data_IF_271367215813
#
_entry.id   IF_271367215813
#
_cell.length_a   1.000
_cell.length_b   1.000
_cell.length_c   1.000
_cell.angle_alpha   90.00
_cell.angle_beta   90.00
_cell.angle_gamma   90.00
#
_symmetry.space_group_name_H-M   'P 1'
#
loop_
_entity.id
_entity.type
_entity.pdbx_description
1 polymer ?
2 non-polymer ?
3 non-polymer ?
4 water ?
#
# COMPACT_ATOMS: atom_id res chain seq x y z
N UNK A 3 33.88 1.64 15.80
CA UNK A 3 33.73 1.30 17.24
C UNK A 3 32.84 2.35 17.88
N UNK A 4 32.74 3.49 17.19
CA UNK A 4 31.90 4.61 17.61
C UNK A 4 30.45 4.18 17.43
N UNK A 5 29.68 4.21 18.51
CA UNK A 5 28.27 3.88 18.39
C UNK A 5 27.56 5.03 17.69
N UNK A 6 26.62 4.71 16.80
CA UNK A 6 25.79 5.74 16.20
C UNK A 6 24.83 6.30 17.26
N UNK A 7 24.32 7.51 17.06
CA UNK A 7 23.37 8.05 18.03
C UNK A 7 22.14 7.16 18.15
N UNK A 8 21.66 6.95 19.37
CA UNK A 8 20.55 6.02 19.63
C UNK A 8 19.39 6.74 20.30
N UNK A 9 18.18 6.55 19.77
CA UNK A 9 17.02 7.25 20.35
C UNK A 9 16.72 6.76 21.75
N UNK A 10 16.11 7.65 22.55
CA UNK A 10 15.66 7.33 23.91
C UNK A 10 14.69 6.16 23.98
N UNK A 11 14.54 5.62 25.19
CA UNK A 11 13.59 4.55 25.42
C UNK A 11 14.16 3.19 24.99
N UNK A 12 13.28 2.26 24.63
CA UNK A 12 13.73 0.97 24.13
C UNK A 12 14.35 0.13 25.22
N UNK A 13 13.81 0.24 26.43
CA UNK A 13 14.36 -0.49 27.56
C UNK A 13 13.60 -1.79 27.77
N UNK A 14 12.68 -2.10 26.87
CA UNK A 14 11.91 -3.36 26.92
C UNK A 14 12.80 -4.55 26.46
N UNK A 15 12.30 -5.78 26.62
CA UNK A 15 13.09 -6.97 26.30
C UNK A 15 13.70 -6.94 24.91
N UNK A 16 12.94 -6.50 23.94
CA UNK A 16 13.48 -6.47 22.57
C UNK A 16 13.83 -5.04 22.11
N UNK A 17 14.24 -4.21 23.07
CA UNK A 17 14.67 -2.87 22.73
C UNK A 17 13.48 -2.00 22.35
N UNK A 18 13.55 -1.41 21.16
CA UNK A 18 12.44 -0.59 20.70
C UNK A 18 11.33 -1.36 19.98
N UNK A 19 11.46 -2.68 19.90
CA UNK A 19 10.51 -3.49 19.13
C UNK A 19 9.09 -3.28 19.59
N UNK A 20 8.89 -3.31 20.89
CA UNK A 20 7.57 -3.20 21.46
C UNK A 20 6.93 -1.86 21.07
N UNK A 21 7.68 -0.77 21.20
CA UNK A 21 7.18 0.51 20.71
C UNK A 21 6.93 0.53 19.19
N UNK A 22 7.82 -0.09 18.43
CA UNK A 22 7.66 -0.17 16.98
C UNK A 22 6.36 -0.91 16.62
N UNK A 23 5.93 -1.82 17.49
CA UNK A 23 4.72 -2.62 17.26
C UNK A 23 3.46 -1.87 17.68
N UNK A 24 3.63 -0.75 18.38
CA UNK A 24 2.48 -0.04 18.94
C UNK A 24 2.34 1.38 18.36
N UNK A 25 3.47 2.05 18.16
CA UNK A 25 3.44 3.42 17.66
C UNK A 25 4.69 3.69 16.86
N UNK A 26 4.82 3.01 15.72
CA UNK A 26 6.05 3.14 14.96
C UNK A 26 6.28 4.58 14.46
N UNK A 27 5.20 5.29 14.16
CA UNK A 27 5.38 6.63 13.65
C UNK A 27 5.95 7.54 14.75
N UNK A 28 5.38 7.51 15.97
CA UNK A 28 5.96 8.28 17.08
C UNK A 28 7.41 7.93 17.40
N UNK A 29 7.76 6.64 17.33
CA UNK A 29 9.16 6.21 17.51
C UNK A 29 10.06 6.84 16.44
N UNK A 30 9.67 6.74 15.17
CA UNK A 30 10.49 7.29 14.11
C UNK A 30 10.59 8.80 14.20
N UNK A 31 9.51 9.48 14.58
CA UNK A 31 9.58 10.94 14.80
C UNK A 31 10.51 11.30 15.92
N UNK A 32 10.50 10.51 16.99
CA UNK A 32 11.38 10.79 18.12
C UNK A 32 12.84 10.62 17.72
N UNK A 33 13.13 9.62 16.89
CA UNK A 33 14.49 9.48 16.37
C UNK A 33 14.97 10.79 15.73
N UNK A 34 14.12 11.34 14.86
CA UNK A 34 14.45 12.56 14.15
C UNK A 34 14.52 13.76 15.08
N UNK A 35 13.55 13.85 16.00
CA UNK A 35 13.51 14.99 16.90
C UNK A 35 14.74 15.03 17.81
N UNK A 36 15.17 13.87 18.30
CA UNK A 36 16.34 13.83 19.20
C UNK A 36 17.68 13.87 18.47
N UNK A 37 17.77 13.18 17.33
CA UNK A 37 19.05 12.89 16.71
C UNK A 37 19.31 13.57 15.36
N UNK A 38 18.24 13.94 14.66
CA UNK A 38 18.35 14.55 13.34
C UNK A 38 18.28 13.52 12.21
N UNK A 39 19.09 13.75 11.17
CA UNK A 39 18.97 13.05 9.90
C UNK A 39 19.42 11.59 9.92
N UNK A 40 20.25 11.25 10.90
CA UNK A 40 20.76 9.88 11.02
C UNK A 40 20.65 9.49 12.49
N UNK A 41 19.83 8.49 12.79
CA UNK A 41 19.68 8.06 14.19
C UNK A 41 19.29 6.62 14.21
N UNK A 42 19.49 5.95 15.34
CA UNK A 42 19.18 4.50 15.38
C UNK A 42 18.13 4.13 16.42
N UNK A 43 17.46 3.01 16.19
CA UNK A 43 16.65 2.36 17.21
C UNK A 43 16.94 0.87 17.15
N UNK A 44 16.64 0.18 18.24
CA UNK A 44 16.98 -1.25 18.33
C UNK A 44 15.74 -2.08 18.06
N UNK A 45 15.83 -2.95 17.07
CA UNK A 45 14.71 -3.86 16.80
C UNK A 45 15.19 -5.27 17.18
N UNK A 46 14.88 -5.72 18.41
CA UNK A 46 15.44 -6.98 18.93
C UNK A 46 16.97 -6.97 18.72
N UNK A 47 17.53 -7.99 18.06
CA UNK A 47 18.99 -7.98 17.95
C UNK A 47 19.53 -7.14 16.82
N UNK A 48 18.70 -6.28 16.24
CA UNK A 48 19.11 -5.59 15.01
C UNK A 48 19.06 -4.12 15.23
N UNK A 49 20.09 -3.41 14.77
CA UNK A 49 20.12 -1.95 14.79
C UNK A 49 19.49 -1.45 13.51
N UNK A 50 18.57 -0.50 13.63
CA UNK A 50 18.00 0.15 12.43
C UNK A 50 18.57 1.56 12.41
N UNK A 51 19.23 1.89 11.32
CA UNK A 51 19.72 3.25 11.07
C UNK A 51 18.65 3.96 10.25
N UNK A 52 17.94 4.85 10.92
CA UNK A 52 16.81 5.55 10.31
C UNK A 52 17.32 6.86 9.73
N UNK A 53 17.19 6.98 8.42
CA UNK A 53 17.60 8.19 7.72
C UNK A 53 16.39 9.05 7.47
N UNK A 54 16.59 10.37 7.49
CA UNK A 54 15.51 11.28 7.12
C UNK A 54 16.08 12.58 6.62
N UNK A 55 15.24 13.34 5.92
CA UNK A 55 15.68 14.60 5.32
C UNK A 55 16.27 14.41 3.95
N UNK A 56 16.37 15.49 3.19
CA UNK A 56 16.77 15.37 1.80
C UNK A 56 18.11 14.68 1.57
N UNK A 57 19.14 15.15 2.26
CA UNK A 57 20.48 14.62 1.99
C UNK A 57 20.61 13.13 2.29
N UNK A 58 20.13 12.71 3.47
CA UNK A 58 20.21 11.28 3.80
C UNK A 58 19.28 10.44 2.92
N UNK A 59 18.09 10.95 2.62
CA UNK A 59 17.17 10.21 1.76
C UNK A 59 17.75 10.02 0.35
N UNK A 60 18.45 11.05 -0.13
CA UNK A 60 19.07 10.96 -1.44
C UNK A 60 20.05 9.80 -1.48
N UNK A 61 20.86 9.68 -0.43
CA UNK A 61 21.76 8.53 -0.34
C UNK A 61 20.98 7.22 -0.43
N UNK A 62 19.91 7.12 0.35
CA UNK A 62 19.13 5.90 0.47
C UNK A 62 18.54 5.52 -0.88
N UNK A 63 17.95 6.48 -1.56
CA UNK A 63 17.19 6.18 -2.77
C UNK A 63 18.04 6.07 -4.01
N UNK A 64 19.23 6.68 -3.97
CA UNK A 64 20.16 6.54 -5.10
C UNK A 64 21.05 5.30 -4.96
N UNK A 65 21.00 4.64 -3.81
CA UNK A 65 21.80 3.42 -3.63
C UNK A 65 21.33 2.26 -4.53
N UNK A 66 22.29 1.64 -5.20
CA UNK A 66 22.05 0.42 -5.96
C UNK A 66 21.99 -0.83 -5.09
N UNK A 67 21.53 -1.93 -5.69
CA UNK A 67 21.28 -3.15 -4.93
C UNK A 67 22.57 -3.68 -4.34
N UNK A 68 23.68 -3.18 -4.89
CA UNK A 68 25.02 -3.49 -4.41
C UNK A 68 25.33 -2.87 -3.05
N UNK A 69 24.78 -1.68 -2.81
CA UNK A 69 25.04 -0.94 -1.58
C UNK A 69 24.01 -1.25 -0.52
N UNK A 70 22.74 -1.21 -0.92
CA UNK A 70 21.65 -1.41 0.01
C UNK A 70 20.70 -2.47 -0.54
N UNK A 71 20.54 -3.57 0.19
CA UNK A 71 19.79 -4.75 -0.25
C UNK A 71 18.36 -4.71 0.28
N UNK A 72 17.42 -4.61 -0.65
CA UNK A 72 16.02 -4.54 -0.28
C UNK A 72 15.44 -5.89 0.19
N UNK A 73 15.52 -6.91 -0.65
CA UNK A 73 14.86 -8.17 -0.34
C UNK A 73 15.33 -8.83 0.97
N UNK A 74 16.60 -8.64 1.33
CA UNK A 74 17.12 -9.18 2.59
C UNK A 74 16.52 -8.55 3.83
N UNK A 75 15.92 -7.38 3.66
CA UNK A 75 15.32 -6.68 4.79
C UNK A 75 13.87 -7.15 5.07
N UNK A 76 13.38 -8.09 4.27
CA UNK A 76 11.97 -8.53 4.37
C UNK A 76 11.83 -10.06 4.52
N UNK A 77 12.60 -10.65 5.45
CA UNK A 77 12.60 -12.11 5.53
C UNK A 77 11.23 -12.66 5.95
N UNK A 78 10.45 -11.82 6.63
CA UNK A 78 9.13 -12.19 7.10
C UNK A 78 8.08 -12.39 5.99
N UNK A 79 8.43 -12.05 4.75
CA UNK A 79 7.50 -12.23 3.63
C UNK A 79 7.55 -13.68 3.12
N UNK A 80 8.53 -14.46 3.58
CA UNK A 80 8.70 -15.84 3.12
C UNK A 80 7.46 -16.74 3.42
N UNK A 81 6.93 -16.67 4.65
CA UNK A 81 5.77 -17.53 4.91
C UNK A 81 4.49 -17.04 4.22
N UNK A 82 4.52 -15.81 3.69
CA UNK A 82 3.36 -15.27 3.00
C UNK A 82 3.39 -15.70 1.53
N UNK A 83 4.49 -15.42 0.85
CA UNK A 83 4.61 -15.86 -0.52
C UNK A 83 4.73 -17.39 -0.61
N UNK A 84 5.49 -17.97 0.31
CA UNK A 84 5.72 -19.41 0.31
C UNK A 84 7.15 -19.76 -0.07
N UNK A 85 7.48 -21.04 0.09
CA UNK A 85 8.81 -21.59 -0.24
C UNK A 85 9.37 -21.21 -1.63
N UNK A 86 8.59 -21.43 -2.68
CA UNK A 86 9.14 -21.34 -4.03
C UNK A 86 9.04 -19.97 -4.74
N UNK A 87 8.50 -18.95 -4.06
CA UNK A 87 8.62 -17.58 -4.57
C UNK A 87 9.92 -17.02 -4.04
N UNK A 88 10.97 -17.10 -4.86
CA UNK A 88 12.34 -16.78 -4.42
C UNK A 88 12.71 -15.31 -4.67
N UNK A 89 12.24 -14.42 -3.79
CA UNK A 89 12.27 -12.99 -4.03
C UNK A 89 13.57 -12.33 -3.59
N UNK A 106 1.98 -2.01 -18.73
CA UNK A 106 2.43 -1.44 -19.99
C UNK A 106 1.46 -0.36 -20.44
N UNK A 107 1.95 0.69 -21.09
CA UNK A 107 1.08 1.78 -21.48
C UNK A 107 -0.08 1.28 -22.31
N UNK A 108 0.23 0.32 -23.18
CA UNK A 108 -0.76 -0.25 -24.09
C UNK A 108 -1.87 -0.99 -23.36
N UNK A 109 -1.63 -1.43 -22.13
CA UNK A 109 -2.67 -2.14 -21.39
C UNK A 109 -3.47 -1.25 -20.45
N UNK A 110 -3.02 -0.02 -20.27
CA UNK A 110 -3.60 0.79 -19.18
C UNK A 110 -5.04 1.16 -19.42
N UNK A 111 -5.34 1.51 -20.68
CA UNK A 111 -6.72 1.86 -21.00
C UNK A 111 -7.65 0.68 -20.69
N UNK A 112 -7.22 -0.54 -21.05
CA UNK A 112 -8.03 -1.72 -20.75
C UNK A 112 -8.19 -1.90 -19.24
N UNK A 113 -7.13 -1.64 -18.50
CA UNK A 113 -7.20 -1.83 -17.06
C UNK A 113 -8.17 -0.81 -16.48
N UNK A 114 -8.18 0.40 -17.04
CA UNK A 114 -9.10 1.43 -16.48
C UNK A 114 -10.54 0.98 -16.68
N UNK A 115 -10.81 0.41 -17.84
CA UNK A 115 -12.16 -0.09 -18.14
C UNK A 115 -12.47 -1.26 -17.18
N UNK A 116 -11.48 -2.11 -16.91
CA UNK A 116 -11.65 -3.23 -16.01
C UNK A 116 -11.99 -2.71 -14.62
N UNK A 117 -11.24 -1.70 -14.20
CA UNK A 117 -11.50 -1.11 -12.90
C UNK A 117 -12.89 -0.50 -12.76
N UNK A 118 -13.31 0.26 -13.77
CA UNK A 118 -14.64 0.80 -13.79
C UNK A 118 -15.65 -0.35 -13.63
N UNK A 119 -15.44 -1.42 -14.36
CA UNK A 119 -16.42 -2.55 -14.30
C UNK A 119 -16.46 -3.15 -12.90
N UNK A 120 -15.30 -3.26 -12.26
CA UNK A 120 -15.25 -3.90 -10.95
C UNK A 120 -15.92 -3.01 -9.92
N UNK A 121 -15.74 -1.70 -10.04
CA UNK A 121 -16.41 -0.79 -9.11
C UNK A 121 -17.91 -0.86 -9.31
N UNK A 122 -18.37 -0.79 -10.57
CA UNK A 122 -19.83 -0.89 -10.80
C UNK A 122 -20.37 -2.18 -10.20
N UNK A 123 -19.62 -3.26 -10.33
CA UNK A 123 -20.08 -4.54 -9.79
C UNK A 123 -20.16 -4.48 -8.27
N UNK A 124 -19.17 -3.84 -7.63
CA UNK A 124 -19.16 -3.73 -6.15
C UNK A 124 -20.29 -2.90 -5.58
N UNK A 125 -20.76 -1.93 -6.34
CA UNK A 125 -21.83 -1.04 -5.84
C UNK A 125 -23.22 -1.40 -6.41
N UNK A 126 -23.28 -2.47 -7.20
CA UNK A 126 -24.52 -2.85 -7.89
C UNK A 126 -25.68 -3.06 -6.91
N UNK A 127 -25.36 -3.52 -5.70
CA UNK A 127 -26.45 -3.80 -4.70
C UNK A 127 -26.61 -2.70 -3.64
N UNK A 128 -25.99 -1.55 -3.90
CA UNK A 128 -26.05 -0.45 -2.95
C UNK A 128 -27.44 0.14 -2.81
N UNK A 129 -28.18 0.20 -3.90
CA UNK A 129 -29.48 0.86 -3.85
C UNK A 129 -29.45 2.37 -3.59
N UNK A 130 -30.53 2.91 -3.05
CA UNK A 130 -30.66 4.34 -2.95
C UNK A 130 -29.74 4.92 -1.87
N UNK A 131 -29.55 4.19 -0.79
CA UNK A 131 -28.84 4.75 0.35
C UNK A 131 -28.43 3.62 1.29
N UNK A 132 -27.40 3.86 2.10
CA UNK A 132 -26.93 2.77 2.96
C UNK A 132 -25.66 3.18 3.68
N UNK A 133 -25.00 2.19 4.27
CA UNK A 133 -23.77 2.44 5.02
C UNK A 133 -22.75 1.38 4.67
N UNK A 134 -21.50 1.80 4.51
CA UNK A 134 -20.42 0.86 4.31
C UNK A 134 -19.32 1.05 5.35
N UNK A 135 -18.49 0.03 5.49
CA UNK A 135 -17.22 0.17 6.22
C UNK A 135 -16.11 0.27 5.17
N UNK A 136 -15.29 1.31 5.25
CA UNK A 136 -14.33 1.58 4.15
C UNK A 136 -13.31 0.46 4.02
N UNK A 137 -12.87 -0.10 5.15
CA UNK A 137 -11.90 -1.21 5.04
C UNK A 137 -12.53 -2.43 4.34
N UNK A 138 -13.69 -2.86 4.81
CA UNK A 138 -14.39 -3.96 4.17
C UNK A 138 -14.60 -3.71 2.67
N UNK A 139 -15.06 -2.51 2.34
CA UNK A 139 -15.39 -2.17 0.96
C UNK A 139 -14.13 -2.10 0.09
N UNK A 140 -13.17 -1.28 0.48
CA UNK A 140 -12.00 -1.11 -0.38
C UNK A 140 -11.05 -2.33 -0.40
N UNK A 141 -10.95 -3.04 0.71
CA UNK A 141 -10.15 -4.27 0.69
C UNK A 141 -10.70 -5.26 -0.33
N UNK A 142 -12.01 -5.46 -0.30
CA UNK A 142 -12.62 -6.44 -1.23
C UNK A 142 -12.54 -5.92 -2.67
N UNK A 143 -12.90 -4.66 -2.87
CA UNK A 143 -12.82 -4.06 -4.22
C UNK A 143 -11.47 -4.27 -4.85
N UNK A 144 -10.41 -4.05 -4.09
CA UNK A 144 -9.07 -4.04 -4.66
C UNK A 144 -8.54 -5.47 -4.87
N UNK A 145 -9.16 -6.44 -4.21
CA UNK A 145 -8.85 -7.83 -4.58
C UNK A 145 -9.36 -8.08 -6.01
N UNK A 146 -10.54 -7.56 -6.31
CA UNK A 146 -11.14 -7.78 -7.63
C UNK A 146 -10.40 -7.00 -8.72
N UNK A 147 -10.07 -5.74 -8.46
CA UNK A 147 -9.35 -4.96 -9.48
C UNK A 147 -7.98 -5.58 -9.72
N UNK A 148 -7.25 -5.94 -8.66
CA UNK A 148 -5.88 -6.49 -8.80
C UNK A 148 -5.92 -7.84 -9.51
N UNK A 149 -6.83 -8.72 -9.06
CA UNK A 149 -6.89 -10.05 -9.70
C UNK A 149 -7.31 -9.92 -11.17
N UNK A 150 -8.27 -9.05 -11.47
CA UNK A 150 -8.74 -8.93 -12.85
C UNK A 150 -7.67 -8.36 -13.75
N UNK A 151 -6.96 -7.34 -13.29
CA UNK A 151 -5.93 -6.72 -14.13
C UNK A 151 -4.66 -7.57 -14.26
N UNK A 152 -4.24 -8.17 -13.15
CA UNK A 152 -2.94 -8.84 -13.13
C UNK A 152 -2.99 -10.30 -13.56
N UNK A 153 -4.11 -10.95 -13.28
CA UNK A 153 -4.24 -12.37 -13.58
C UNK A 153 -5.23 -12.61 -14.73
N UNK A 154 -6.40 -11.96 -14.62
CA UNK A 154 -7.40 -12.03 -15.66
C UNK A 154 -8.81 -11.94 -15.14
N UNK A 155 -9.68 -11.37 -15.95
CA UNK A 155 -11.10 -11.31 -15.63
C UNK A 155 -11.68 -12.70 -15.37
N UNK A 156 -11.32 -13.69 -16.19
CA UNK A 156 -11.83 -15.03 -15.99
C UNK A 156 -11.54 -15.53 -14.56
N UNK A 157 -10.30 -15.28 -14.09
CA UNK A 157 -9.94 -15.67 -12.73
C UNK A 157 -10.71 -14.83 -11.71
N UNK A 158 -10.78 -13.52 -11.88
CA UNK A 158 -11.56 -12.75 -10.90
C UNK A 158 -12.97 -13.25 -10.78
N UNK A 159 -13.56 -13.60 -11.91
CA UNK A 159 -14.96 -14.05 -11.93
C UNK A 159 -15.20 -15.35 -11.15
N UNK A 160 -14.14 -16.10 -10.85
CA UNK A 160 -14.26 -17.28 -10.00
C UNK A 160 -13.92 -16.99 -8.54
N UNK A 161 -13.68 -15.71 -8.20
CA UNK A 161 -13.46 -15.26 -6.81
C UNK A 161 -14.69 -14.65 -6.21
N UNK A 162 -14.79 -14.72 -4.88
CA UNK A 162 -15.82 -14.02 -4.14
C UNK A 162 -15.21 -13.48 -2.86
N UNK A 163 -16.05 -13.13 -1.88
CA UNK A 163 -15.56 -12.50 -0.67
C UNK A 163 -14.59 -13.32 0.16
N UNK A 164 -14.61 -14.65 0.00
CA UNK A 164 -13.72 -15.49 0.80
C UNK A 164 -12.26 -15.18 0.48
N UNK A 165 -11.95 -14.92 -0.79
CA UNK A 165 -10.56 -14.70 -1.14
C UNK A 165 -10.05 -13.45 -0.43
N UNK A 166 -10.87 -12.39 -0.41
CA UNK A 166 -10.49 -11.15 0.26
C UNK A 166 -10.29 -11.37 1.77
N UNK A 167 -11.20 -12.12 2.39
CA UNK A 167 -11.12 -12.40 3.82
C UNK A 167 -9.77 -13.08 4.15
N UNK A 168 -9.39 -14.03 3.33
CA UNK A 168 -8.16 -14.79 3.56
C UNK A 168 -6.92 -13.93 3.30
N UNK A 169 -6.99 -13.15 2.22
CA UNK A 169 -5.86 -12.31 1.86
C UNK A 169 -5.64 -11.29 2.98
N UNK A 170 -6.72 -10.82 3.58
CA UNK A 170 -6.57 -9.91 4.70
C UNK A 170 -5.82 -10.54 5.86
N UNK A 171 -6.12 -11.79 6.20
CA UNK A 171 -5.40 -12.51 7.26
C UNK A 171 -3.93 -12.68 6.94
N UNK A 172 -3.63 -12.87 5.67
CA UNK A 172 -2.27 -13.01 5.29
C UNK A 172 -1.55 -11.70 5.62
N UNK A 173 -2.18 -10.59 5.23
CA UNK A 173 -1.56 -9.28 5.47
C UNK A 173 -1.40 -8.97 6.94
N UNK A 174 -2.35 -9.46 7.74
CA UNK A 174 -2.27 -9.31 9.19
C UNK A 174 -1.14 -10.15 9.81
N UNK A 175 -0.54 -11.04 9.01
CA UNK A 175 0.59 -11.87 9.45
C UNK A 175 1.97 -11.22 9.44
N UNK A 176 2.02 -9.89 9.59
CA UNK A 176 3.28 -9.16 9.43
C UNK A 176 3.62 -8.34 10.67
N UNK A 177 3.27 -8.87 11.84
CA UNK A 177 3.75 -8.28 13.08
C UNK A 177 5.27 -8.12 13.03
N UNK A 178 5.81 -6.97 13.49
CA UNK A 178 7.27 -6.79 13.44
C UNK A 178 8.01 -7.79 14.33
N UNK A 179 7.28 -8.52 15.17
CA UNK A 179 7.88 -9.62 15.96
C UNK A 179 8.50 -10.62 15.01
N UNK A 180 8.03 -10.60 13.77
CA UNK A 180 8.63 -11.48 12.77
C UNK A 180 10.13 -11.21 12.58
N UNK A 181 10.62 -10.04 12.98
CA UNK A 181 12.06 -9.80 12.91
C UNK A 181 12.81 -10.64 13.95
N UNK A 182 12.11 -11.00 15.02
CA UNK A 182 12.68 -11.95 15.98
C UNK A 182 12.63 -13.34 15.31
N UNK A 183 11.42 -13.78 14.97
CA UNK A 183 11.21 -15.09 14.33
C UNK A 183 9.81 -15.08 13.71
N UNK A 184 9.71 -15.34 12.41
CA UNK A 184 8.38 -15.33 11.76
C UNK A 184 7.49 -16.54 12.09
N UNK A 185 7.98 -17.48 12.91
CA UNK A 185 7.22 -18.70 13.19
C UNK A 185 6.90 -18.88 14.68
N UNK A 186 7.06 -17.80 15.44
CA UNK A 186 6.63 -17.80 16.82
C UNK A 186 5.16 -18.24 16.96
N UNK A 187 4.85 -18.98 18.03
CA UNK A 187 3.50 -19.47 18.23
C UNK A 187 2.62 -18.36 18.76
N UNK A 188 2.37 -17.37 17.91
CA UNK A 188 1.40 -16.36 18.23
C UNK A 188 0.24 -16.48 17.25
N UNK A 189 -0.92 -15.99 17.66
CA UNK A 189 -2.14 -16.21 16.91
C UNK A 189 -2.07 -15.58 15.51
N UNK A 190 -1.46 -14.40 15.39
CA UNK A 190 -1.48 -13.75 14.09
C UNK A 190 -0.66 -14.52 13.09
N UNK A 191 0.38 -15.21 13.58
CA UNK A 191 1.20 -16.04 12.70
C UNK A 191 0.48 -17.34 12.38
N UNK A 192 -0.21 -17.93 13.36
CA UNK A 192 -1.00 -19.15 13.09
C UNK A 192 -2.07 -18.83 12.08
N UNK A 193 -2.72 -17.68 12.25
CA UNK A 193 -3.78 -17.30 11.32
C UNK A 193 -3.22 -16.94 9.92
N UNK A 194 -2.01 -16.39 9.88
CA UNK A 194 -1.36 -16.14 8.60
C UNK A 194 -1.18 -17.47 7.88
N UNK A 195 -0.70 -18.46 8.61
CA UNK A 195 -0.39 -19.73 7.96
C UNK A 195 -1.65 -20.47 7.49
N UNK A 196 -2.69 -20.41 8.32
CA UNK A 196 -3.95 -21.04 7.95
C UNK A 196 -4.59 -20.30 6.78
N UNK A 197 -4.47 -18.98 6.76
CA UNK A 197 -5.06 -18.18 5.70
C UNK A 197 -4.40 -18.59 4.40
N UNK A 198 -3.08 -18.76 4.41
CA UNK A 198 -2.40 -19.18 3.19
C UNK A 198 -2.88 -20.55 2.73
N UNK A 199 -2.97 -21.53 3.64
CA UNK A 199 -3.58 -22.82 3.27
C UNK A 199 -4.99 -22.67 2.66
N UNK A 200 -5.79 -21.73 3.20
CA UNK A 200 -7.13 -21.49 2.69
C UNK A 200 -7.09 -20.96 1.26
N UNK A 201 -6.14 -20.07 0.99
CA UNK A 201 -5.99 -19.53 -0.37
C UNK A 201 -5.57 -20.65 -1.31
N UNK A 202 -4.65 -21.51 -0.89
CA UNK A 202 -4.29 -22.65 -1.77
C UNK A 202 -5.52 -23.50 -2.12
N UNK A 203 -6.34 -23.78 -1.11
CA UNK A 203 -7.57 -24.55 -1.35
C UNK A 203 -8.53 -23.86 -2.35
N UNK A 204 -8.68 -22.54 -2.25
CA UNK A 204 -9.54 -21.83 -3.16
C UNK A 204 -9.01 -21.99 -4.58
N UNK A 205 -7.69 -21.86 -4.73
CA UNK A 205 -7.08 -21.94 -6.06
C UNK A 205 -7.20 -23.36 -6.61
N UNK A 206 -7.06 -24.36 -5.73
CA UNK A 206 -7.25 -25.76 -6.18
C UNK A 206 -8.68 -26.02 -6.61
N UNK A 207 -9.66 -25.49 -5.89
CA UNK A 207 -11.06 -25.67 -6.31
C UNK A 207 -11.24 -24.98 -7.68
N UNK A 208 -10.61 -23.82 -7.90
CA UNK A 208 -10.77 -23.11 -9.18
C UNK A 208 -10.19 -23.97 -10.31
N UNK A 209 -9.00 -24.51 -10.08
CA UNK A 209 -8.36 -25.40 -11.04
C UNK A 209 -9.27 -26.60 -11.36
N UNK A 210 -9.80 -27.23 -10.31
CA UNK A 210 -10.74 -28.35 -10.51
C UNK A 210 -12.01 -27.96 -11.23
N UNK A 211 -12.55 -26.80 -10.90
CA UNK A 211 -13.71 -26.26 -11.58
C UNK A 211 -13.48 -26.11 -13.07
N UNK A 212 -12.26 -25.71 -13.44
CA UNK A 212 -11.95 -25.49 -14.84
C UNK A 212 -11.82 -26.80 -15.62
N UNK A 213 -11.42 -27.86 -14.93
CA UNK A 213 -11.32 -29.18 -15.53
C UNK A 213 -12.71 -29.62 -15.91
N UNK A 214 -13.65 -29.42 -14.99
CA UNK A 214 -14.96 -30.02 -15.11
C UNK A 214 -15.90 -29.19 -15.96
N UNK A 215 -15.63 -27.89 -16.00
CA UNK A 215 -16.52 -26.92 -16.66
C UNK A 215 -15.73 -25.94 -17.54
N UNK A 216 -15.12 -26.45 -18.62
CA UNK A 216 -14.39 -25.61 -19.57
C UNK A 216 -15.33 -24.67 -20.32
N UNK A 222 -10.94 -18.11 -24.46
CA UNK A 222 -11.01 -17.23 -23.28
C UNK A 222 -10.04 -17.81 -22.26
N UNK A 223 -8.88 -17.16 -22.11
CA UNK A 223 -7.82 -17.68 -21.21
C UNK A 223 -7.08 -16.62 -20.40
N UNK A 224 -6.53 -17.04 -19.27
CA UNK A 224 -5.85 -16.09 -18.39
C UNK A 224 -4.55 -16.67 -17.86
N UNK A 225 -3.94 -15.99 -16.90
CA UNK A 225 -2.63 -16.46 -16.46
C UNK A 225 -2.71 -17.78 -15.74
N UNK A 226 -3.84 -18.06 -15.10
CA UNK A 226 -3.97 -19.36 -14.46
C UNK A 226 -3.93 -20.45 -15.54
N UNK A 227 -4.58 -20.22 -16.67
CA UNK A 227 -4.51 -21.22 -17.76
C UNK A 227 -3.09 -21.44 -18.24
N UNK A 228 -2.34 -20.34 -18.35
CA UNK A 228 -0.95 -20.43 -18.77
C UNK A 228 -0.20 -21.34 -17.81
N UNK A 229 -0.41 -21.15 -16.51
CA UNK A 229 0.38 -21.89 -15.53
C UNK A 229 -0.03 -23.37 -15.49
N UNK A 230 -1.32 -23.63 -15.57
CA UNK A 230 -1.83 -25.02 -15.56
C UNK A 230 -1.22 -25.81 -16.74
N UNK A 231 -1.01 -25.14 -17.86
CA UNK A 231 -0.59 -25.87 -19.06
C UNK A 231 0.85 -26.37 -19.01
N UNK A 232 1.70 -25.74 -18.20
CA UNK A 232 3.11 -26.09 -18.20
C UNK A 232 3.34 -27.49 -17.64
N UNK A 233 4.14 -28.27 -18.36
CA UNK A 233 4.40 -29.65 -17.94
C UNK A 233 5.80 -29.81 -17.37
N UNK A 234 5.95 -30.69 -16.41
CA UNK A 234 7.26 -30.91 -15.82
C UNK A 234 8.03 -31.88 -16.70
N UNK A 237 3.76 -35.19 -19.89
CA UNK A 237 4.47 -34.77 -18.67
C UNK A 237 3.52 -34.50 -17.52
N UNK A 238 4.01 -34.64 -16.29
CA UNK A 238 3.19 -34.31 -15.14
C UNK A 238 3.11 -32.79 -15.09
N UNK A 239 1.98 -32.27 -14.60
CA UNK A 239 1.95 -30.81 -14.57
C UNK A 239 3.07 -30.23 -13.74
N UNK A 240 3.63 -29.13 -14.22
CA UNK A 240 4.76 -28.51 -13.57
C UNK A 240 4.39 -27.90 -12.23
N UNK A 241 3.27 -27.19 -12.18
CA UNK A 241 2.98 -26.39 -10.98
C UNK A 241 1.83 -26.92 -10.15
N UNK A 242 2.04 -26.99 -8.84
CA UNK A 242 0.95 -27.31 -7.93
C UNK A 242 0.09 -26.11 -7.57
N UNK A 243 -1.10 -26.37 -7.05
CA UNK A 243 -1.93 -25.29 -6.53
C UNK A 243 -1.13 -24.44 -5.57
N UNK A 244 -0.27 -25.07 -4.75
CA UNK A 244 0.47 -24.28 -3.77
C UNK A 244 1.40 -23.29 -4.44
N UNK A 245 2.15 -23.77 -5.43
CA UNK A 245 3.08 -22.95 -6.22
C UNK A 245 2.36 -21.82 -6.94
N UNK A 246 1.27 -22.16 -7.61
CA UNK A 246 0.50 -21.15 -8.33
C UNK A 246 -0.05 -20.11 -7.39
N UNK A 247 -0.60 -20.57 -6.27
CA UNK A 247 -1.12 -19.63 -5.29
C UNK A 247 -0.05 -18.68 -4.78
N UNK A 248 1.15 -19.18 -4.50
CA UNK A 248 2.24 -18.29 -4.07
C UNK A 248 2.56 -17.26 -5.14
N UNK A 249 2.53 -17.67 -6.42
CA UNK A 249 2.78 -16.73 -7.47
C UNK A 249 1.72 -15.63 -7.48
N UNK A 250 0.44 -16.03 -7.33
CA UNK A 250 -0.64 -15.06 -7.38
C UNK A 250 -0.61 -14.17 -6.14
N UNK A 251 -0.32 -14.75 -4.98
CA UNK A 251 -0.20 -13.89 -3.76
C UNK A 251 0.85 -12.80 -3.98
N UNK A 252 2.01 -13.22 -4.51
CA UNK A 252 3.13 -12.31 -4.70
C UNK A 252 2.75 -11.24 -5.73
N UNK A 253 2.08 -11.64 -6.83
CA UNK A 253 1.65 -10.69 -7.85
C UNK A 253 0.76 -9.62 -7.28
N UNK A 254 -0.12 -10.00 -6.35
CA UNK A 254 -1.15 -9.06 -5.88
C UNK A 254 -0.71 -8.24 -4.68
N UNK A 255 0.38 -8.64 -4.05
CA UNK A 255 0.66 -8.08 -2.72
C UNK A 255 0.96 -6.59 -2.70
N UNK A 256 1.88 -6.16 -3.57
CA UNK A 256 2.38 -4.79 -3.49
C UNK A 256 1.24 -3.81 -3.64
N UNK A 257 0.35 -4.09 -4.60
CA UNK A 257 -0.72 -3.12 -4.93
C UNK A 257 -1.99 -3.25 -4.10
N UNK A 258 -2.10 -4.27 -3.24
CA UNK A 258 -3.40 -4.50 -2.60
C UNK A 258 -3.65 -3.60 -1.41
N UNK A 259 -2.90 -3.78 -0.33
CA UNK A 259 -3.17 -2.93 0.87
C UNK A 259 -2.87 -1.48 0.61
N UNK A 260 -1.95 -1.21 -0.32
CA UNK A 260 -1.58 0.17 -0.61
C UNK A 260 -2.75 0.88 -1.30
N UNK A 261 -3.30 0.25 -2.32
CA UNK A 261 -4.41 0.84 -3.08
C UNK A 261 -5.66 0.93 -2.24
N UNK A 262 -5.87 -0.13 -1.44
CA UNK A 262 -7.04 -0.23 -0.57
C UNK A 262 -7.00 0.94 0.42
N UNK A 263 -5.90 1.07 1.14
CA UNK A 263 -5.79 2.16 2.13
C UNK A 263 -5.84 3.54 1.52
N UNK A 264 -5.18 3.71 0.40
CA UNK A 264 -5.20 5.02 -0.26
C UNK A 264 -6.63 5.42 -0.71
N UNK A 265 -7.40 4.46 -1.22
CA UNK A 265 -8.78 4.76 -1.65
C UNK A 265 -9.56 5.19 -0.43
N UNK A 266 -9.41 4.42 0.66
CA UNK A 266 -10.12 4.79 1.91
C UNK A 266 -9.76 6.20 2.35
N UNK A 267 -8.46 6.49 2.44
CA UNK A 267 -8.03 7.81 2.92
C UNK A 267 -8.40 8.92 1.95
N UNK A 268 -8.42 8.62 0.64
CA UNK A 268 -8.89 9.63 -0.32
C UNK A 268 -10.32 10.05 -0.02
N UNK A 269 -11.21 9.08 0.22
CA UNK A 269 -12.62 9.38 0.49
C UNK A 269 -12.73 10.07 1.84
N UNK A 270 -11.95 9.61 2.83
CA UNK A 270 -12.01 10.27 4.15
C UNK A 270 -11.62 11.73 4.01
N UNK A 271 -10.56 12.02 3.27
CA UNK A 271 -10.08 13.40 3.20
C UNK A 271 -11.04 14.25 2.40
N UNK A 272 -11.67 13.70 1.35
CA UNK A 272 -12.70 14.46 0.63
C UNK A 272 -13.85 14.81 1.58
N UNK A 273 -14.28 13.86 2.41
CA UNK A 273 -15.38 14.18 3.33
C UNK A 273 -14.99 15.18 4.42
N UNK A 274 -13.73 15.15 4.85
CA UNK A 274 -13.21 16.04 5.91
C UNK A 274 -13.01 17.46 5.35
N UNK A 275 -12.93 17.57 4.03
CA UNK A 275 -12.67 18.84 3.38
C UNK A 275 -13.65 19.10 2.27
N UNK A 276 -14.83 19.57 2.64
CA UNK A 276 -15.91 19.62 1.66
C UNK A 276 -15.68 20.52 0.47
N UNK A 277 -14.82 21.53 0.65
CA UNK A 277 -14.50 22.43 -0.44
C UNK A 277 -13.76 21.67 -1.53
N UNK A 278 -12.86 20.81 -1.11
CA UNK A 278 -12.14 19.95 -2.05
C UNK A 278 -13.12 18.94 -2.70
N UNK A 279 -14.00 18.39 -1.89
CA UNK A 279 -14.99 17.44 -2.43
C UNK A 279 -15.85 18.13 -3.49
N UNK A 280 -16.35 19.33 -3.18
CA UNK A 280 -17.15 20.08 -4.14
C UNK A 280 -16.39 20.40 -5.44
N UNK A 281 -15.12 20.74 -5.34
CA UNK A 281 -14.35 21.03 -6.55
C UNK A 281 -14.16 19.78 -7.37
N UNK A 282 -13.94 18.66 -6.68
CA UNK A 282 -13.77 17.39 -7.43
C UNK A 282 -15.06 17.03 -8.17
N UNK A 283 -16.21 17.14 -7.51
CA UNK A 283 -17.51 16.90 -8.14
C UNK A 283 -17.69 17.77 -9.40
N UNK A 284 -17.42 19.06 -9.28
CA UNK A 284 -17.62 19.97 -10.40
C UNK A 284 -16.75 19.53 -11.56
N UNK A 285 -15.50 19.19 -11.25
CA UNK A 285 -14.57 18.88 -12.32
C UNK A 285 -14.90 17.56 -12.99
N UNK A 286 -15.30 16.56 -12.21
CA UNK A 286 -15.74 15.30 -12.79
C UNK A 286 -16.94 15.56 -13.71
N UNK A 287 -17.91 16.31 -13.22
CA UNK A 287 -19.10 16.58 -14.03
C UNK A 287 -18.73 17.31 -15.33
N UNK A 288 -17.81 18.27 -15.25
CA UNK A 288 -17.34 19.00 -16.45
C UNK A 288 -16.56 18.09 -17.41
N UNK A 289 -15.56 17.37 -16.88
CA UNK A 289 -14.73 16.54 -17.72
C UNK A 289 -15.56 15.51 -18.44
N UNK A 290 -16.45 14.81 -17.71
CA UNK A 290 -17.22 13.71 -18.35
C UNK A 290 -18.30 14.23 -19.33
N UNK A 291 -18.49 15.53 -19.33
CA UNK A 291 -19.41 16.14 -20.26
C UNK A 291 -18.98 16.08 -21.71
N UNK A 292 -17.76 15.61 -21.96
CA UNK A 292 -17.31 15.39 -23.34
C UNK A 292 -17.77 14.04 -23.88
N UNK A 293 -18.39 13.24 -23.03
CA UNK A 293 -18.96 11.97 -23.45
C UNK A 293 -17.98 10.83 -23.53
N UNK A 294 -16.73 11.06 -23.12
CA UNK A 294 -15.75 9.98 -23.17
C UNK A 294 -15.82 9.09 -21.92
N UNK A 295 -15.36 7.86 -22.05
CA UNK A 295 -15.43 6.91 -20.95
C UNK A 295 -14.43 7.15 -19.80
N UNK A 296 -14.64 6.41 -18.72
CA UNK A 296 -13.66 6.34 -17.62
C UNK A 296 -12.32 5.90 -18.16
N UNK A 297 -12.30 4.97 -19.12
CA UNK A 297 -11.01 4.51 -19.67
C UNK A 297 -10.23 5.62 -20.42
N UNK A 298 -10.96 6.62 -20.91
CA UNK A 298 -10.34 7.81 -21.46
C UNK A 298 -9.91 8.76 -20.33
N UNK A 299 -10.83 9.07 -19.42
CA UNK A 299 -10.55 10.14 -18.48
C UNK A 299 -9.61 9.74 -17.34
N UNK A 300 -9.57 8.44 -17.02
CA UNK A 300 -8.74 8.00 -15.92
C UNK A 300 -7.26 8.03 -16.28
N UNK A 301 -6.99 8.23 -17.58
CA UNK A 301 -5.63 8.35 -18.06
C UNK A 301 -5.25 9.77 -18.45
N UNK A 302 -6.09 10.72 -18.04
CA UNK A 302 -5.87 12.14 -18.34
C UNK A 302 -6.12 12.95 -17.11
N UNK A 303 -5.77 14.24 -17.17
CA UNK A 303 -5.78 15.04 -15.96
C UNK A 303 -7.18 15.11 -15.36
N UNK A 304 -7.25 14.89 -14.05
CA UNK A 304 -8.43 15.26 -13.28
C UNK A 304 -7.82 16.03 -12.11
N UNK A 305 -7.60 17.35 -12.30
CA UNK A 305 -6.61 18.05 -11.48
C UNK A 305 -6.89 18.10 -10.00
N UNK A 306 -8.10 18.47 -9.62
CA UNK A 306 -8.38 18.62 -8.20
C UNK A 306 -8.33 17.27 -7.52
N UNK A 307 -8.88 16.23 -8.15
CA UNK A 307 -8.81 14.91 -7.56
C UNK A 307 -7.34 14.48 -7.43
N UNK A 308 -6.55 14.75 -8.46
CA UNK A 308 -5.15 14.32 -8.40
C UNK A 308 -4.37 14.99 -7.27
N UNK A 309 -4.69 16.25 -7.01
CA UNK A 309 -4.04 16.98 -5.92
C UNK A 309 -4.54 16.54 -4.55
N UNK A 310 -5.82 16.23 -4.46
CA UNK A 310 -6.35 15.55 -3.25
C UNK A 310 -5.62 14.23 -3.02
N UNK A 311 -5.43 13.46 -4.09
CA UNK A 311 -4.71 12.16 -3.95
C UNK A 311 -3.26 12.36 -3.52
N UNK A 312 -2.58 13.32 -4.15
CA UNK A 312 -1.21 13.62 -3.73
C UNK A 312 -1.16 13.97 -2.25
N UNK A 313 -2.09 14.80 -1.79
CA UNK A 313 -2.06 15.23 -0.38
C UNK A 313 -2.39 14.08 0.57
N UNK A 314 -3.32 13.24 0.15
CA UNK A 314 -3.72 12.08 0.95
C UNK A 314 -2.48 11.17 1.09
N UNK A 315 -1.77 10.97 -0.01
CA UNK A 315 -0.58 10.14 0.06
C UNK A 315 0.53 10.76 0.93
N UNK A 316 0.62 12.10 0.91
CA UNK A 316 1.65 12.76 1.72
C UNK A 316 1.36 12.50 3.19
N UNK A 317 0.09 12.63 3.56
CA UNK A 317 -0.33 12.53 4.97
C UNK A 317 -0.50 11.08 5.44
N UNK A 318 -0.90 10.18 4.53
CA UNK A 318 -1.20 8.82 4.91
C UNK A 318 -0.48 7.84 4.00
N UNK A 319 0.85 7.94 3.96
CA UNK A 319 1.58 7.04 3.06
C UNK A 319 1.37 5.59 3.54
N UNK A 320 0.93 4.69 2.62
CA UNK A 320 0.65 3.34 3.14
C UNK A 320 1.88 2.57 3.56
N UNK A 321 3.03 2.82 2.92
CA UNK A 321 4.31 2.31 3.43
C UNK A 321 4.93 3.38 4.31
N UNK A 322 4.98 3.13 5.63
CA UNK A 322 5.51 4.18 6.52
C UNK A 322 6.99 4.09 6.78
N UNK A 323 7.57 2.95 6.41
CA UNK A 323 9.02 2.73 6.54
C UNK A 323 9.45 1.82 5.39
N UNK A 324 10.68 2.02 4.91
CA UNK A 324 11.26 1.27 3.80
C UNK A 324 12.58 0.75 4.28
N UNK A 325 12.80 -0.56 4.13
CA UNK A 325 13.90 -1.25 4.79
C UNK A 325 14.98 -1.68 3.79
N UNK A 326 16.22 -1.73 4.27
CA UNK A 326 17.32 -2.22 3.48
C UNK A 326 18.30 -2.89 4.44
N UNK A 327 19.13 -3.78 3.90
CA UNK A 327 20.33 -4.25 4.62
C UNK A 327 21.58 -3.69 3.94
N UNK A 328 22.42 -2.98 4.69
CA UNK A 328 23.64 -2.42 4.10
C UNK A 328 24.59 -3.55 3.72
N UNK A 329 25.10 -3.50 2.50
CA UNK A 329 26.04 -4.48 1.95
C UNK A 329 27.47 -4.00 2.15
N UNK A 330 27.63 -2.83 2.75
CA UNK A 330 28.93 -2.17 2.80
C UNK A 330 29.02 -1.01 3.75
N UNK A 331 30.19 -0.36 3.75
CA UNK A 331 30.41 0.80 4.62
C UNK A 331 30.19 2.08 3.84
N UNK A 332 29.41 2.97 4.44
CA UNK A 332 29.06 4.24 3.81
C UNK A 332 29.09 5.25 4.91
N UNK A 333 29.23 6.51 4.54
CA UNK A 333 29.19 7.55 5.53
C UNK A 333 28.11 8.53 5.12
N UNK A 334 27.27 8.89 6.07
CA UNK A 334 26.21 9.85 5.81
C UNK A 334 26.21 10.89 6.90
N UNK A 335 26.58 12.11 6.51
CA UNK A 335 26.77 13.20 7.46
C UNK A 335 27.73 12.87 8.61
N UNK A 336 28.81 12.17 8.27
CA UNK A 336 29.83 11.85 9.26
C UNK A 336 29.33 10.82 10.24
N UNK A 337 28.32 10.06 9.84
CA UNK A 337 27.95 8.87 10.61
C UNK A 337 28.21 7.65 9.75
N UNK A 338 28.86 6.65 10.32
CA UNK A 338 29.21 5.47 9.55
C UNK A 338 28.17 4.35 9.64
N UNK A 339 27.65 3.98 8.49
CA UNK A 339 26.80 2.82 8.36
C UNK A 339 27.73 1.65 8.02
N UNK A 340 27.60 0.54 8.73
CA UNK A 340 28.39 -0.63 8.38
C UNK A 340 27.56 -1.73 7.76
N UNK A 341 28.26 -2.60 7.05
CA UNK A 341 27.66 -3.79 6.49
C UNK A 341 26.84 -4.57 7.55
N UNK A 342 25.58 -4.88 7.20
CA UNK A 342 24.67 -5.65 8.09
C UNK A 342 23.75 -4.80 8.95
N UNK A 343 24.03 -3.51 9.01
CA UNK A 343 23.11 -2.58 9.64
C UNK A 343 21.82 -2.69 8.83
N UNK A 344 20.68 -2.62 9.51
CA UNK A 344 19.43 -2.40 8.76
C UNK A 344 19.43 -0.91 8.56
N UNK A 345 18.98 -0.45 7.38
CA UNK A 345 18.94 0.95 7.07
C UNK A 345 17.54 1.27 6.54
N UNK A 346 16.94 2.34 7.05
CA UNK A 346 15.52 2.61 6.73
C UNK A 346 15.33 4.06 6.35
N UNK A 347 14.36 4.27 5.47
CA UNK A 347 13.80 5.60 5.25
C UNK A 347 12.33 5.60 5.66
N UNK A 348 11.74 6.77 5.90
CA UNK A 348 10.34 6.80 6.30
C UNK A 348 9.51 7.84 5.57
N UNK A 349 8.62 7.37 4.69
CA UNK A 349 7.72 8.31 4.09
C UNK A 349 6.86 9.00 5.16
N UNK A 350 6.46 8.29 6.22
CA UNK A 350 5.61 8.90 7.27
C UNK A 350 6.24 10.16 7.81
N UNK A 351 7.52 10.06 8.16
CA UNK A 351 8.28 11.19 8.74
C UNK A 351 8.75 12.19 7.67
N UNK A 352 9.35 11.70 6.60
CA UNK A 352 9.88 12.61 5.61
C UNK A 352 8.81 13.48 4.96
N UNK A 353 7.62 12.92 4.75
CA UNK A 353 6.55 13.64 4.07
C UNK A 353 6.04 14.81 4.90
N UNK A 354 6.47 14.90 6.15
CA UNK A 354 5.95 15.95 7.04
C UNK A 354 7.04 16.88 7.56
N UNK A 355 8.19 16.88 6.89
CA UNK A 355 9.31 17.71 7.33
C UNK A 355 8.90 19.16 7.11
N UNK A 356 8.86 19.97 8.19
CA UNK A 356 8.23 21.29 8.04
C UNK A 356 8.99 22.31 7.23
N UNK A 357 10.31 22.10 7.13
CA UNK A 357 11.13 22.94 6.26
C UNK A 357 10.84 22.67 4.77
N UNK A 358 10.28 21.48 4.45
CA UNK A 358 10.04 21.09 3.07
C UNK A 358 8.57 21.27 2.68
N UNK A 359 7.68 21.08 3.65
CA UNK A 359 6.23 21.12 3.42
C UNK A 359 5.60 22.05 4.42
N UNK A 360 5.44 23.33 4.04
CA UNK A 360 4.87 24.31 4.95
C UNK A 360 3.58 23.78 5.56
N UNK A 361 3.43 23.91 6.87
CA UNK A 361 2.21 23.43 7.55
C UNK A 361 1.99 21.96 7.21
N UNK A 362 2.95 21.13 7.60
CA UNK A 362 3.00 19.75 7.11
C UNK A 362 1.87 18.86 7.64
N UNK A 363 1.17 19.29 8.68
CA UNK A 363 0.06 18.50 9.21
C UNK A 363 -1.27 18.89 8.63
N UNK A 364 -1.25 19.93 7.81
CA UNK A 364 -2.44 20.44 7.20
C UNK A 364 -2.68 19.84 5.83
N UNK A 365 -3.96 19.69 5.51
CA UNK A 365 -4.37 19.11 4.25
C UNK A 365 -4.50 20.24 3.25
N UNK A 366 -3.56 20.34 2.29
CA UNK A 366 -3.45 21.51 1.38
C UNK A 366 -3.15 21.05 -0.04
N UNK A 367 -4.21 20.64 -0.74
CA UNK A 367 -3.99 20.13 -2.11
C UNK A 367 -3.36 21.19 -3.03
N UNK A 368 -3.66 22.46 -2.76
CA UNK A 368 -2.98 23.56 -3.50
C UNK A 368 -1.44 23.48 -3.48
N UNK A 369 -0.86 22.69 -2.57
CA UNK A 369 0.58 22.62 -2.52
C UNK A 369 1.17 21.93 -3.77
N UNK A 370 0.30 21.29 -4.58
CA UNK A 370 0.77 20.58 -5.76
C UNK A 370 0.41 21.33 -7.05
N UNK A 371 -0.25 22.46 -6.90
CA UNK A 371 -0.57 23.25 -8.10
C UNK A 371 0.71 23.83 -8.70
N UNK A 372 0.65 24.22 -9.98
CA UNK A 372 1.87 24.65 -10.69
C UNK A 372 2.76 25.65 -9.97
N UNK A 373 2.16 26.59 -9.22
CA UNK A 373 3.01 27.55 -8.50
C UNK A 373 3.93 26.87 -7.49
N UNK A 374 3.42 25.91 -6.71
CA UNK A 374 4.23 25.27 -5.65
C UNK A 374 4.89 23.94 -5.98
N UNK A 375 4.17 23.08 -6.67
CA UNK A 375 4.64 21.74 -6.97
C UNK A 375 5.53 21.14 -5.89
N UNK A 376 5.00 21.04 -4.67
CA UNK A 376 5.86 20.56 -3.55
C UNK A 376 6.32 19.11 -3.68
N UNK A 377 5.56 18.30 -4.42
CA UNK A 377 5.98 16.94 -4.73
C UNK A 377 7.21 16.96 -5.61
N UNK A 378 7.17 17.80 -6.64
CA UNK A 378 8.26 17.79 -7.61
C UNK A 378 9.53 18.47 -7.11
N UNK A 379 9.36 19.54 -6.33
CA UNK A 379 10.47 20.33 -5.80
C UNK A 379 11.20 19.59 -4.68
N UNK A 380 10.50 18.72 -3.96
CA UNK A 380 11.12 17.98 -2.86
C UNK A 380 11.35 16.55 -3.27
N UNK A 381 12.26 16.37 -4.21
CA UNK A 381 12.47 15.10 -4.86
C UNK A 381 12.84 13.96 -3.92
N UNK A 382 13.49 14.29 -2.80
CA UNK A 382 13.98 13.26 -1.94
C UNK A 382 13.22 13.13 -0.65
N UNK A 383 12.26 14.02 -0.43
CA UNK A 383 11.44 13.94 0.78
C UNK A 383 9.91 13.77 0.56
N UNK A 384 9.37 14.11 -0.62
CA UNK A 384 8.00 13.71 -0.97
C UNK A 384 8.09 12.29 -1.52
N UNK A 385 7.92 11.31 -0.64
CA UNK A 385 8.30 9.94 -1.01
C UNK A 385 7.22 8.87 -0.73
N UNK A 386 5.93 9.21 -0.97
CA UNK A 386 4.92 8.16 -0.76
C UNK A 386 5.07 7.01 -1.75
N UNK A 387 5.66 7.30 -2.91
CA UNK A 387 5.98 6.28 -3.94
C UNK A 387 7.49 6.09 -4.04
N UNK A 388 8.24 6.32 -2.97
CA UNK A 388 9.71 6.21 -3.10
C UNK A 388 10.35 7.24 -4.00
N UNK A 389 11.57 6.94 -4.43
CA UNK A 389 12.34 7.87 -5.23
C UNK A 389 13.58 7.20 -5.81
N UNK A 390 14.24 7.90 -6.71
CA UNK A 390 15.42 7.37 -7.37
C UNK A 390 15.30 5.96 -7.89
N UNK A 391 16.28 5.13 -7.54
CA UNK A 391 16.38 3.79 -8.10
C UNK A 391 15.16 2.94 -7.83
N UNK A 392 14.42 3.27 -6.78
CA UNK A 392 13.32 2.43 -6.35
C UNK A 392 11.99 3.13 -6.46
N UNK A 393 11.88 4.11 -7.35
CA UNK A 393 10.60 4.76 -7.56
C UNK A 393 9.53 3.71 -7.92
N UNK A 394 8.34 3.83 -7.32
CA UNK A 394 7.29 2.84 -7.47
C UNK A 394 6.92 2.62 -8.94
N UNK A 395 7.12 1.38 -9.42
CA UNK A 395 6.78 1.02 -10.78
C UNK A 395 5.25 0.93 -10.97
N UNK A 396 4.51 0.84 -9.86
CA UNK A 396 3.02 0.75 -9.91
C UNK A 396 2.29 2.09 -9.69
N UNK A 397 3.04 3.17 -9.56
CA UNK A 397 2.41 4.47 -9.27
C UNK A 397 1.42 4.93 -10.33
N UNK A 398 1.78 4.82 -11.61
CA UNK A 398 0.87 5.24 -12.67
C UNK A 398 -0.43 4.40 -12.61
N UNK A 399 -0.32 3.09 -12.41
CA UNK A 399 -1.50 2.23 -12.25
C UNK A 399 -2.31 2.65 -11.02
N UNK A 400 -1.64 2.85 -9.89
CA UNK A 400 -2.36 3.18 -8.66
C UNK A 400 -3.09 4.50 -8.80
N UNK A 401 -2.46 5.47 -9.45
CA UNK A 401 -3.09 6.77 -9.68
C UNK A 401 -4.27 6.66 -10.63
N UNK A 402 -4.07 5.98 -11.76
CA UNK A 402 -5.18 5.68 -12.67
C UNK A 402 -6.32 4.97 -11.92
N UNK A 403 -5.98 4.03 -11.03
CA UNK A 403 -7.03 3.28 -10.34
C UNK A 403 -7.85 4.17 -9.39
N UNK A 404 -7.20 5.07 -8.68
CA UNK A 404 -7.94 6.04 -7.88
C UNK A 404 -8.85 6.88 -8.76
N UNK A 405 -8.29 7.31 -9.88
CA UNK A 405 -9.09 8.15 -10.77
C UNK A 405 -10.29 7.37 -11.28
N UNK A 406 -10.09 6.12 -11.67
CA UNK A 406 -11.22 5.34 -12.19
C UNK A 406 -12.27 5.09 -11.09
N UNK A 407 -11.79 4.67 -9.91
CA UNK A 407 -12.72 4.40 -8.82
C UNK A 407 -13.58 5.60 -8.49
N UNK A 408 -12.94 6.75 -8.25
CA UNK A 408 -13.69 7.92 -7.83
C UNK A 408 -14.48 8.57 -8.95
N UNK A 409 -14.04 8.39 -10.20
CA UNK A 409 -14.88 8.83 -11.33
C UNK A 409 -16.26 8.14 -11.26
N UNK A 410 -16.28 6.89 -10.83
CA UNK A 410 -17.55 6.14 -10.71
C UNK A 410 -18.24 6.53 -9.42
N UNK A 411 -17.54 6.32 -8.31
CA UNK A 411 -18.22 6.52 -6.99
C UNK A 411 -18.78 7.90 -6.80
N UNK A 412 -17.99 8.91 -7.14
CA UNK A 412 -18.40 10.30 -6.84
C UNK A 412 -19.46 10.83 -7.80
N UNK A 413 -19.59 10.21 -8.98
CA UNK A 413 -20.67 10.62 -9.88
C UNK A 413 -21.98 9.90 -9.57
N UNK A 414 -21.91 8.71 -8.99
CA UNK A 414 -23.13 7.94 -8.68
C UNK A 414 -23.69 8.24 -7.32
N UNK A 415 -22.81 8.38 -6.32
CA UNK A 415 -23.24 8.53 -4.94
C UNK A 415 -22.66 9.75 -4.24
N UNK A 416 -23.39 10.27 -3.23
CA UNK A 416 -22.90 11.27 -2.30
C UNK A 416 -22.48 10.54 -1.04
N UNK A 417 -21.36 10.94 -0.43
CA UNK A 417 -20.86 10.28 0.78
C UNK A 417 -20.79 11.23 1.97
N UNK A 418 -21.13 10.69 3.16
CA UNK A 418 -21.02 11.43 4.42
C UNK A 418 -20.39 10.54 5.48
N UNK A 419 -19.67 11.17 6.39
CA UNK A 419 -19.12 10.43 7.51
C UNK A 419 -20.19 10.02 8.50
N UNK A 420 -20.07 8.78 8.98
CA UNK A 420 -21.02 8.25 9.96
C UNK A 420 -20.43 8.19 11.38
N UNK A 421 -19.24 8.78 11.53
CA UNK A 421 -18.57 8.81 12.81
C UNK A 421 -17.74 10.10 12.86
N UNK A 422 -17.26 10.49 14.05
CA UNK A 422 -16.58 11.79 14.11
C UNK A 422 -15.37 11.83 13.17
N UNK A 423 -15.14 12.97 12.52
CA UNK A 423 -14.10 13.02 11.47
C UNK A 423 -12.70 12.68 11.99
N UNK A 424 -12.37 13.06 13.22
CA UNK A 424 -11.05 12.73 13.78
C UNK A 424 -10.90 11.26 14.23
N UNK A 425 -11.98 10.47 14.17
CA UNK A 425 -11.94 9.10 14.69
C UNK A 425 -11.51 8.08 13.65
N UNK A 426 -11.37 8.50 12.40
CA UNK A 426 -10.81 7.62 11.36
C UNK A 426 -9.32 7.54 11.59
N UNK A 427 -8.79 6.32 11.53
CA UNK A 427 -7.37 6.10 11.88
C UNK A 427 -6.87 4.80 11.33
N UNK A 428 -5.56 4.68 11.24
CA UNK A 428 -4.91 3.45 10.78
C UNK A 428 -4.54 2.62 11.97
N UNK A 429 -4.48 1.32 11.73
CA UNK A 429 -3.83 0.33 12.61
C UNK A 429 -2.40 0.14 12.17
N UNK A 430 -1.47 0.52 13.05
CA UNK A 430 -0.04 0.45 12.74
C UNK A 430 0.68 -0.69 13.46
N UNK A 431 -0.08 -1.63 13.98
CA UNK A 431 0.52 -2.71 14.78
C UNK A 431 1.24 -3.75 13.92
N UNK A 432 1.00 -3.76 12.60
CA UNK A 432 1.69 -4.68 11.70
C UNK A 432 2.50 -3.94 10.68
N UNK A 433 3.47 -4.62 10.09
CA UNK A 433 4.27 -3.97 9.07
C UNK A 433 3.36 -3.58 7.89
N UNK A 434 2.28 -4.34 7.65
CA UNK A 434 1.30 -3.95 6.64
C UNK A 434 0.27 -3.04 7.28
N UNK A 435 0.27 -1.76 6.91
CA UNK A 435 -0.64 -0.82 7.52
C UNK A 435 -2.07 -1.05 7.00
N UNK A 436 -3.05 -0.98 7.88
CA UNK A 436 -4.46 -1.09 7.50
C UNK A 436 -5.27 -0.05 8.17
N UNK A 437 -6.31 0.40 7.49
CA UNK A 437 -7.26 1.26 8.12
C UNK A 437 -7.84 0.51 9.30
N UNK A 438 -8.04 1.20 10.41
CA UNK A 438 -8.72 0.62 11.57
C UNK A 438 -10.23 0.70 11.37
N UNK A 439 -10.96 -0.13 12.13
CA UNK A 439 -12.42 -0.10 12.19
C UNK A 439 -12.88 0.39 13.59
N UNK A 440 -14.01 1.11 13.66
CA UNK A 440 -14.90 1.43 12.55
C UNK A 440 -14.33 2.46 11.57
N UNK A 441 -14.77 2.36 10.32
CA UNK A 441 -14.53 3.37 9.31
C UNK A 441 -15.85 3.50 8.53
N UNK A 442 -16.88 3.99 9.21
CA UNK A 442 -18.26 3.95 8.69
C UNK A 442 -18.59 5.18 7.88
N UNK A 443 -19.20 4.96 6.71
CA UNK A 443 -19.54 6.02 5.81
C UNK A 443 -20.91 5.74 5.21
N UNK A 444 -21.74 6.77 5.14
CA UNK A 444 -23.03 6.61 4.50
C UNK A 444 -23.05 7.14 3.07
N UNK A 445 -23.86 6.50 2.22
CA UNK A 445 -24.01 6.98 0.85
C UNK A 445 -25.48 7.24 0.53
N UNK A 446 -25.70 8.05 -0.49
CA UNK A 446 -27.04 8.28 -1.01
C UNK A 446 -26.86 8.61 -2.49
N UNK A 447 -27.74 8.09 -3.32
CA UNK A 447 -27.64 8.33 -4.76
C UNK A 447 -27.64 9.81 -5.07
N UNK A 448 -26.77 10.21 -6.00
CA UNK A 448 -26.75 11.58 -6.44
C UNK A 448 -27.93 11.81 -7.37
N UNK A 449 -28.58 12.96 -7.22
CA UNK A 449 -29.60 13.40 -8.18
C UNK A 449 -28.95 14.33 -9.20
N UNK A 450 -29.33 15.50 -9.26
X LIG B 1 8.39 0.81 -5.08
X LIG B 1 4.62 2.70 -2.61
X LIG B 1 1.49 0.44 -5.55
X LIG B 1 5.19 -2.20 -7.24
X LIG B 1 7.64 1.49 -4.16
X LIG B 1 8.16 2.26 -3.05
X LIG B 1 7.11 2.77 -2.38
X LIG B 1 5.90 2.35 -3.04
X LIG B 1 7.10 3.67 -1.13
X LIG B 1 9.67 2.38 -2.75
X LIG B 1 10.01 1.08 -2.00
X LIG B 1 11.39 1.15 -1.39
X LIG B 1 12.16 2.10 -1.69
X LIG B 1 11.71 0.25 -0.56
X LIG B 1 3.45 2.32 -3.23
X LIG B 1 2.14 2.87 -3.00
X LIG B 1 1.27 2.24 -3.84
X LIG B 1 2.04 1.27 -4.60
X LIG B 1 1.85 3.98 -1.99
X LIG B 1 -0.24 2.40 -4.01
X LIG B 1 -0.80 3.58 -3.77
X LIG B 1 2.23 -0.48 -6.29
X LIG B 1 1.71 -1.38 -7.30
X LIG B 1 2.72 -2.10 -7.76
X LIG B 1 3.92 -1.69 -7.06
X LIG B 1 0.23 -1.45 -7.75
X LIG B 1 2.77 -3.19 -8.87
X LIG B 1 1.85 -4.15 -8.98
X LIG B 1 6.38 -1.60 -6.90
X LIG B 1 7.68 -1.92 -7.45
X LIG B 1 8.68 -0.98 -6.80
X LIG B 1 7.90 -0.18 -5.89
X LIG B 1 7.96 -3.00 -8.51
X LIG B 1 10.20 -0.97 -7.08
X LIG B 1 10.97 -1.41 -5.83
X LIG B 1 12.37 -0.89 -6.00
X LIG B 1 12.93 -0.31 -5.03
X LIG B 1 12.92 -1.02 -7.13
X LIG B 1 6.26 1.56 -4.12
X LIG B 1 3.36 1.34 -4.20
X LIG B 1 3.60 -0.70 -6.16
X LIG B 1 6.55 -0.54 -6.02
X LIG B 1 4.91 0.42 -5.13
X LIG C 1 6.20 -7.19 -0.32
X LIG C 1 7.13 -6.54 0.07
X LIG C 1 8.50 -6.83 -0.49
X LIG C 1 9.45 -7.54 0.45
X LIG C 1 10.74 -7.90 -0.28
X LIG C 1 10.90 -7.14 -1.59
X LIG C 1 10.54 -5.67 -1.40
X LIG C 1 9.09 -5.49 -0.94
X LIG C 1 6.94 -5.54 0.93
X LIG C 1 5.55 -5.32 1.32
X LIG C 1 5.48 -4.69 2.72
X LIG C 1 5.85 -5.65 3.83
X LIG C 1 6.29 -3.42 2.85
X LIG C 1 4.92 -4.43 0.28
X LIG C 1 3.70 -4.46 0.10
X LIG C 1 5.78 -3.68 -0.43
X LIG C 1 5.48 -2.77 -1.47
X LIG C 1 6.54 -2.30 -2.24
X LIG C 1 6.25 -1.42 -3.26
X LIG C 1 4.97 -1.04 -3.47
X LIG C 1 4.00 -1.49 -2.74
X LIG C 1 4.20 -2.32 -1.76
#
# INVERSE_FOLDING_TARGET
>A
MSAVALPRVSGGHDEHGHLEEFRTDPIGLMQRVRDELGDVGTFQLAGKQVVLLSGSHANEFFFRAGDDDLDQAKAYPFMTPIFGEAVVFDASPERRKEMLHNAALRGEQMKGHAATIEDQVRRMIADWGEAGEIDLLDFFAELTIYTSSACLIGKKFRDQLDGRFAKLYHELERGTDPLAYVDPYLPIESFRRRDEARNGLVALVADIMNGRIANPPTDKSDRDMLDVLIAVKAETGTPRFSADEITGMFISMMFAGHHTSSGTASWTLIELMRHRDAYAAVIDELDELYGDGRSVSFHALRQIPQLENVLKETLRLHPPLIILMRVAKGEFEVQGHRIHEGDLVAASPAISNRIPEDFPDPHDFVPARYEQPRQEDLLNRWTWIPFGAGRHRCVGAAFAIMQIKAIFSVLLREYEFEMAQPPESYRNDHSKMVVQLAQPAAVRYRRRTGVHHHH
>B hetero
1 HEM CHA CHB CHC CHD C1A C2A C3A C4A CMA CAA CBA CGA O1A O2A C1B C2B C3B C4B CMB CAB CBB C1C C2C C3C C4C CMC CAC CBC C1D C2D C3D C4D CMD CAD CBD CGD O1D O2D NA NB NC ND FE
>C hetero
1 CII O1 C8 C9 C10 C11 C12 C13 C14 N3 C7 C15 C16 C17 C6 O2 N2 C5 C1 C2 N1 C3 C4
#
